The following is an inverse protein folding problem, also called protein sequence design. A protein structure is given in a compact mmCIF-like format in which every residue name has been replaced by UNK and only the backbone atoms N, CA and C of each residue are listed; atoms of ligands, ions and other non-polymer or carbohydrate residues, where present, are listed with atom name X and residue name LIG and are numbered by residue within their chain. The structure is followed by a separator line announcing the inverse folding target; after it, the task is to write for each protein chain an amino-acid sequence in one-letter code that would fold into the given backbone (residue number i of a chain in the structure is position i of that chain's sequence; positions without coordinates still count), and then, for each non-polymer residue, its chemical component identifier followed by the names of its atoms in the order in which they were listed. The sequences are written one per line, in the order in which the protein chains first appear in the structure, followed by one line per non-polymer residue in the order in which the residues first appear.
data_IF_325436424329
#
_entry.id   IF_325436424329
#
_cell.length_a   1.000
_cell.length_b   1.000
_cell.length_c   1.000
_cell.angle_alpha   90.00
_cell.angle_beta   90.00
_cell.angle_gamma   90.00
#
_symmetry.space_group_name_H-M   'P 1'
#
loop_
_entity.id
_entity.type
_entity.pdbx_description
1 polymer ?
#
# COMPACT_ATOMS: atom_id res chain seq x y z
N UNK A 1 50.46 78.67 16.91
CA UNK A 1 49.37 78.19 18.14
C UNK A 1 48.32 77.47 17.93
N UNK A 2 48.12 76.39 17.74
CA UNK A 2 46.81 76.05 18.03
C UNK A 2 46.44 74.09 18.62
N UNK A 3 45.93 74.01 19.53
CA UNK A 3 45.93 72.52 20.28
C UNK A 3 45.19 71.54 19.49
N UNK A 4 45.31 70.54 19.93
CA UNK A 4 44.70 69.25 18.93
C UNK A 4 43.49 68.53 19.99
N UNK A 5 42.50 67.77 19.05
CA UNK A 5 41.67 67.04 19.13
C UNK A 5 40.44 67.05 18.02
N UNK A 6 39.89 65.92 17.39
CA UNK A 6 39.80 64.35 17.81
C UNK A 6 39.60 63.47 16.31
N UNK A 7 40.09 62.54 16.70
CA UNK A 7 40.34 61.16 15.85
C UNK A 7 38.41 60.64 15.27
N UNK A 8 37.91 60.19 14.90
CA UNK A 8 37.24 59.17 14.40
C UNK A 8 37.42 58.42 13.68
N UNK A 9 37.89 57.21 13.16
CA UNK A 9 38.07 56.07 12.09
C UNK A 9 36.91 55.74 12.02
N UNK A 10 36.52 55.49 10.47
CA UNK A 10 35.48 54.88 9.67
C UNK A 10 36.00 53.07 10.02
N UNK A 11 35.70 52.16 10.50
CA UNK A 11 35.28 51.16 10.61
C UNK A 11 34.16 50.08 9.85
N UNK A 12 34.89 49.71 8.92
CA UNK A 12 33.62 48.96 8.18
C UNK A 12 33.11 47.55 8.45
N UNK A 13 31.98 47.31 9.16
CA UNK A 13 31.47 45.99 9.55
C UNK A 13 31.02 45.22 8.56
N UNK A 14 32.23 44.46 7.80
CA UNK A 14 32.26 43.17 7.14
C UNK A 14 32.03 41.94 8.47
N UNK A 15 30.66 41.80 8.71
CA UNK A 15 30.65 40.35 9.29
C UNK A 15 30.81 39.19 8.01
N UNK A 16 32.37 38.41 8.60
CA UNK A 16 32.63 37.44 7.86
C UNK A 16 31.74 36.59 7.79
N UNK A 17 31.15 35.89 7.19
CA UNK A 17 30.60 34.48 6.82
C UNK A 17 31.74 33.66 6.39
N UNK A 18 32.51 33.00 7.59
CA UNK A 18 33.39 32.27 7.27
C UNK A 18 32.67 31.15 7.53
N UNK A 19 32.90 30.53 6.02
CA UNK A 19 32.09 28.91 5.30
C UNK A 19 32.24 28.34 6.54
N UNK A 20 31.04 27.72 7.16
CA UNK A 20 30.97 26.60 8.15
C UNK A 20 30.58 25.65 6.90
N UNK A 21 31.85 24.77 6.04
CA UNK A 21 31.93 23.53 5.64
C UNK A 21 32.44 23.15 6.71
N UNK A 22 30.91 22.60 7.46
CA UNK A 22 30.60 21.35 8.47
C UNK A 22 31.38 20.19 7.11
N UNK A 23 32.90 19.56 7.32
CA UNK A 23 33.39 18.58 6.98
C UNK A 23 31.79 17.31 6.92
N UNK A 24 31.77 17.05 5.91
CA UNK A 24 30.83 16.19 5.83
C UNK A 24 31.67 15.14 5.36
N UNK A 25 32.35 14.92 6.00
CA UNK A 25 34.15 13.87 5.66
C UNK A 25 34.10 12.85 6.82
N UNK A 26 32.96 12.30 7.67
CA UNK A 26 32.40 11.71 8.61
C UNK A 26 32.67 10.03 8.91
N UNK A 27 32.23 9.34 7.33
CA UNK A 27 31.93 7.85 7.22
C UNK A 27 32.38 7.41 6.10
N UNK A 28 32.37 8.69 4.61
CA UNK A 28 32.57 7.88 3.90
C UNK A 28 33.63 6.80 3.24
N UNK A 29 34.54 6.52 4.06
CA UNK A 29 35.44 5.71 3.69
C UNK A 29 35.43 4.44 4.81
N UNK A 30 33.80 4.02 5.70
CA UNK A 30 33.58 2.78 6.32
C UNK A 30 32.39 2.71 6.01
N UNK A 31 32.48 2.31 5.00
CA UNK A 31 30.98 1.49 3.59
C UNK A 31 31.92 0.03 3.50
N UNK A 32 31.04 -0.69 3.78
CA UNK A 32 31.78 -2.16 2.86
C UNK A 32 31.56 -2.11 1.25
N UNK A 33 30.93 -1.34 1.05
CA UNK A 33 30.39 -0.63 -0.76
C UNK A 33 30.65 0.12 -0.89
N UNK A 34 31.07 0.74 -2.32
CA UNK A 34 30.60 1.99 -2.76
C UNK A 34 29.61 3.09 -2.49
N UNK A 35 28.73 2.14 -2.02
CA UNK A 35 27.24 3.50 -1.50
C UNK A 35 27.26 3.94 -0.18
N UNK A 36 27.85 5.15 -0.37
CA UNK A 36 27.48 6.37 0.47
C UNK A 36 26.48 7.00 1.65
N UNK A 37 25.09 6.26 0.82
CA UNK A 37 24.20 7.27 1.40
C UNK A 37 23.15 6.40 0.93
N UNK A 38 21.75 5.80 1.48
CA UNK A 38 20.72 5.53 1.28
C UNK A 38 19.56 6.08 1.88
N UNK A 39 18.69 6.41 0.66
CA UNK A 39 17.30 6.64 0.74
C UNK A 39 16.08 5.95 1.02
N UNK A 40 15.35 5.49 1.76
CA UNK A 40 14.33 4.64 1.88
C UNK A 40 13.12 4.77 1.84
N UNK A 41 12.15 5.25 0.43
CA UNK A 41 11.31 5.52 0.18
C UNK A 41 10.48 4.36 0.26
N UNK A 42 9.31 4.53 1.39
CA UNK A 42 8.45 3.41 1.62
C UNK A 42 6.53 3.79 0.76
N UNK A 43 6.24 3.53 -0.12
CA UNK A 43 4.67 3.15 -0.59
C UNK A 43 4.07 2.81 0.67
N UNK A 44 2.53 2.97 0.64
CA UNK A 44 2.14 2.42 1.57
C UNK A 44 0.55 1.54 0.96
N UNK A 45 0.03 0.74 0.73
CA UNK A 45 -1.03 -0.17 0.57
C UNK A 45 -1.12 -0.50 -0.66
N UNK A 46 -0.24 -0.78 -1.51
CA UNK A 46 0.12 -1.51 -3.20
C UNK A 46 1.10 -2.60 -2.92
N UNK A 47 0.06 -3.95 -3.41
CA UNK A 47 0.84 -5.29 -3.63
C UNK A 47 2.03 -5.32 -5.30
N UNK A 48 2.47 -6.11 -5.15
CA UNK A 48 3.49 -6.55 -6.73
C UNK A 48 2.43 -6.10 -7.82
N UNK A 49 1.16 -7.50 -7.60
CA UNK A 49 0.29 -7.52 -9.08
C UNK A 49 -0.36 -5.94 -8.64
N UNK A 50 -0.98 -5.24 -8.06
CA UNK A 50 -1.52 -4.55 -7.74
C UNK A 50 -0.40 -2.90 -8.77
N UNK A 51 1.00 -3.05 -8.80
CA UNK A 51 1.03 -2.07 -9.56
C UNK A 51 1.54 -2.84 -10.55
N UNK A 52 2.35 -4.04 -10.88
CA UNK A 52 3.59 -4.45 -11.71
C UNK A 52 2.64 -5.40 -12.32
N UNK A 53 1.56 -5.88 -12.17
CA UNK A 53 0.52 -7.04 -13.32
C UNK A 53 0.85 -6.95 -14.38
N UNK A 54 1.44 -5.99 -15.63
CA UNK A 54 1.42 -5.89 -16.71
C UNK A 54 2.94 -5.31 -17.02
N UNK A 55 3.58 -5.10 -16.34
CA UNK A 55 5.24 -4.87 -16.54
C UNK A 55 5.68 -5.85 -17.54
N UNK A 56 6.17 -5.68 -18.24
CA UNK A 56 7.32 -6.28 -19.08
C UNK A 56 8.58 -5.63 -19.03
N UNK A 57 9.58 -6.46 -18.51
CA UNK A 57 11.17 -6.10 -18.11
C UNK A 57 12.23 -5.98 -19.66
N UNK A 58 12.80 -5.16 -19.82
CA UNK A 58 14.02 -5.05 -20.59
C UNK A 58 14.15 -6.09 -21.39
N UNK A 59 14.77 -6.55 -22.89
CA UNK A 59 14.85 -8.05 -23.20
C UNK A 59 16.15 -8.53 -22.90
N UNK A 60 15.98 -9.69 -22.11
CA UNK A 60 17.32 -10.81 -21.66
C UNK A 60 16.59 -10.70 -19.78
N UNK A 61 15.98 -10.32 -19.41
CA UNK A 61 15.32 -10.26 -18.02
C UNK A 61 13.68 -10.86 -18.04
N UNK A 62 13.77 -10.87 -17.27
CA UNK A 62 12.36 -12.01 -16.83
C UNK A 62 11.37 -11.28 -15.09
N UNK A 63 10.33 -11.71 -15.23
CA UNK A 63 9.43 -11.40 -14.37
C UNK A 63 8.23 -11.93 -14.11
N UNK A 64 8.17 -12.39 -12.69
CA UNK A 64 6.67 -12.80 -12.59
C UNK A 64 5.83 -11.90 -12.00
N UNK A 65 4.77 -11.84 -12.91
CA UNK A 65 3.66 -10.93 -12.43
C UNK A 65 2.27 -11.82 -13.33
N UNK A 66 1.31 -11.13 -13.08
CA UNK A 66 -0.23 -11.47 -13.47
C UNK A 66 -0.40 -11.80 -14.95
N UNK A 67 0.51 -10.93 -16.05
CA UNK A 67 0.97 -10.84 -17.55
C UNK A 67 1.76 -12.25 -17.87
N UNK A 68 2.84 -12.20 -17.00
CA UNK A 68 3.85 -13.34 -17.62
C UNK A 68 3.44 -14.87 -16.83
N UNK A 69 2.76 -14.76 -15.87
CA UNK A 69 1.72 -16.12 -15.56
C UNK A 69 0.33 -16.35 -16.36
N UNK A 70 -0.30 -15.83 -17.37
CA UNK A 70 -0.85 -15.70 -18.53
C UNK A 70 -2.14 -15.22 -18.08
N UNK A 71 -2.63 -14.72 -16.70
CA UNK A 71 -3.51 -14.38 -15.54
C UNK A 71 -4.64 -13.55 -16.24
N UNK A 72 -3.71 -12.83 -16.91
CA UNK A 72 -4.34 -11.35 -17.90
C UNK A 72 -3.52 -11.70 -18.99
N UNK A 73 -4.04 -10.27 -19.73
CA UNK A 73 -3.36 -10.00 -21.06
C UNK A 73 -3.16 -8.57 -20.80
N UNK A 74 -2.20 -8.46 -22.10
CA UNK A 74 -1.25 -6.85 -22.31
C UNK A 74 -2.41 -5.48 -22.48
N UNK A 75 -4.07 -6.08 -22.64
CA UNK A 75 -4.70 -5.28 -22.96
C UNK A 75 -5.83 -5.48 -21.43
N UNK A 76 -5.29 -5.80 -20.12
CA UNK A 76 -5.54 -5.64 -18.80
C UNK A 76 -7.23 -6.80 -18.95
N UNK A 77 -7.57 -7.36 -20.33
CA UNK A 77 -8.27 -8.63 -20.05
C UNK A 77 -7.90 -10.00 -19.53
N UNK A 78 -9.13 -11.16 -19.22
CA UNK A 78 -8.80 -12.11 -19.18
C UNK A 78 -7.70 -12.98 -19.55
N UNK A 79 -6.62 -13.69 -19.59
CA UNK A 79 -5.91 -14.46 -19.82
C UNK A 79 -6.35 -16.02 -20.18
N UNK A 80 -5.47 -16.81 -20.34
CA UNK A 80 -5.69 -17.99 -20.48
C UNK A 80 -5.67 -19.15 -19.23
N UNK A 81 -5.09 -18.13 -18.52
CA UNK A 81 -4.46 -19.19 -17.13
C UNK A 81 -5.85 -17.71 -15.44
N UNK A 82 -6.42 -16.88 -16.38
CA UNK A 82 -7.58 -16.01 -15.21
C UNK A 82 -8.30 -17.90 -14.13
N UNK A 83 -8.18 -18.85 -14.44
CA UNK A 83 -8.63 -19.89 -13.76
C UNK A 83 -7.94 -20.02 -12.33
N UNK A 84 -6.95 -19.66 -12.12
CA UNK A 84 -6.02 -19.64 -11.11
C UNK A 84 -6.12 -18.12 -9.99
N UNK A 85 -6.79 -17.28 -10.53
CA UNK A 85 -7.14 -16.22 -9.74
C UNK A 85 -9.00 -15.39 -9.50
N UNK A 86 -9.76 -17.30 -9.75
CA UNK A 86 -10.85 -16.88 -9.35
C UNK A 86 -10.52 -16.88 -7.62
N UNK A 87 -11.77 -16.07 -7.17
CA UNK A 87 -12.47 -15.69 -6.12
C UNK A 87 -13.62 -16.92 -5.29
N UNK A 88 -13.42 -17.43 -4.22
CA UNK A 88 -14.34 -17.83 -3.46
C UNK A 88 -15.26 -17.61 -2.27
N UNK A 89 -16.74 -17.77 -2.30
CA UNK A 89 -16.83 -17.56 -0.61
C UNK A 89 -17.06 -18.64 -0.11
N UNK A 90 -17.32 -17.99 1.24
CA UNK A 90 -17.03 -18.92 2.44
C UNK A 90 -18.35 -18.70 3.49
N UNK A 91 -18.67 -19.64 4.54
CA UNK A 91 -20.27 -19.64 5.50
C UNK A 91 -19.44 -18.54 7.15
N UNK A 92 -18.50 -18.58 7.08
CA UNK A 92 -18.13 -18.28 8.05
C UNK A 92 -18.06 -17.07 8.86
N UNK A 93 -19.24 -16.45 9.54
CA UNK A 93 -19.72 -15.27 9.94
C UNK A 93 -19.25 -14.88 10.69
N UNK A 94 -18.72 -15.40 12.41
CA UNK A 94 -18.91 -15.38 13.47
C UNK A 94 -17.42 -15.29 14.29
N UNK A 95 -16.22 -16.77 13.71
CA UNK A 95 -15.58 -16.91 14.84
C UNK A 95 -14.15 -16.73 13.92
N UNK A 96 -13.22 -16.34 13.77
CA UNK A 96 -12.07 -16.00 13.46
C UNK A 96 -11.63 -17.70 13.38
N UNK A 97 -11.51 -18.46 11.21
CA UNK A 97 -10.53 -19.49 11.10
C UNK A 97 -9.80 -19.23 10.24
N UNK A 98 -8.84 -19.51 10.05
CA UNK A 98 -7.13 -19.02 9.21
C UNK A 98 -7.81 -19.95 7.94
N UNK A 99 -8.61 -21.06 8.12
CA UNK A 99 -9.42 -21.78 6.39
C UNK A 99 -10.52 -22.12 6.64
N UNK A 100 -11.28 -21.05 6.21
CA UNK A 100 -13.03 -20.97 6.51
C UNK A 100 -13.35 -22.14 5.26
N UNK A 101 -14.36 -23.34 5.55
CA UNK A 101 -15.18 -23.70 4.27
C UNK A 101 -15.50 -22.91 3.21
N UNK A 102 -14.57 -23.57 1.94
CA UNK A 102 -15.53 -22.74 0.58
C UNK A 102 -16.57 -23.33 0.37
N UNK A 103 -18.11 -22.34 -0.11
CA UNK A 103 -19.13 -22.88 -0.50
C UNK A 103 -19.39 -22.56 -1.73
N UNK A 104 -18.49 -21.94 -2.97
CA UNK A 104 -18.17 -22.52 -4.44
C UNK A 104 -17.49 -21.05 -4.60
N UNK A 105 -16.93 -21.14 -5.71
CA UNK A 105 -16.85 -19.81 -6.72
C UNK A 105 -17.80 -18.92 -6.73
N UNK A 106 -17.08 -17.32 -6.41
CA UNK A 106 -18.69 -16.48 -7.00
C UNK A 106 -19.00 -16.51 -8.66
N UNK A 107 -20.05 -16.33 -8.72
CA UNK A 107 -20.02 -16.54 -9.88
C UNK A 107 -20.03 -15.57 -11.07
N UNK A 108 -19.96 -14.95 -11.97
CA UNK A 108 -19.75 -14.22 -13.31
C UNK A 108 -19.29 -12.89 -12.36
N UNK A 109 -19.82 -12.20 -11.60
CA UNK A 109 -19.22 -10.98 -10.91
C UNK A 109 -18.91 -11.24 -9.39
N UNK A 110 -17.87 -10.78 -9.10
CA UNK A 110 -17.43 -10.27 -7.88
C UNK A 110 -18.39 -9.48 -7.04
N UNK A 111 -18.98 -9.37 -5.83
CA UNK A 111 -19.17 -8.10 -4.79
C UNK A 111 -18.58 -6.65 -5.53
N UNK A 112 -19.85 -5.59 -5.36
CA UNK A 112 -19.56 -4.28 -5.83
C UNK A 112 -18.63 -3.82 -4.94
N UNK A 113 -17.43 -3.06 -5.21
CA UNK A 113 -16.14 -1.65 -4.62
C UNK A 113 -16.35 -0.81 -4.48
N UNK A 114 -16.22 -0.25 -3.26
CA UNK A 114 -16.11 1.59 -3.32
C UNK A 114 -14.81 1.97 -4.16
N UNK A 115 -14.74 2.52 -5.57
CA UNK A 115 -13.42 2.73 -6.49
C UNK A 115 -13.40 4.16 -5.59
N UNK A 116 -14.18 5.12 -4.71
CA UNK A 116 -14.05 6.32 -4.78
C UNK A 116 -13.76 6.33 -3.32
N UNK A 117 -12.72 6.07 -3.36
CA UNK A 117 -11.19 7.18 -1.91
C UNK A 117 -11.97 8.70 -1.60
N UNK A 118 -11.08 9.13 -1.00
CA UNK A 118 -11.90 10.10 -0.26
C UNK A 118 -10.78 11.28 -1.38
N UNK A 119 -12.16 12.03 -2.47
CA UNK A 119 -11.88 12.91 -3.11
C UNK A 119 -11.56 14.06 -2.29
N UNK A 120 -10.48 14.67 -3.03
CA UNK A 120 -10.13 15.86 -2.45
C UNK A 120 -10.61 17.25 -2.68
N UNK A 121 -11.92 17.61 -2.39
CA UNK A 121 -12.57 19.10 -2.59
C UNK A 121 -12.10 20.35 -2.64
N UNK A 122 -11.70 21.04 -3.59
CA UNK A 122 -11.04 22.46 -3.49
C UNK A 122 -11.53 23.28 -3.46
N UNK A 123 -13.25 23.07 -3.29
CA UNK A 123 -13.86 24.05 -2.73
C UNK A 123 -14.36 23.93 -1.27
N UNK A 124 -14.03 22.84 -0.30
CA UNK A 124 -14.05 22.50 1.27
C UNK A 124 -12.60 22.85 1.32
N UNK A 125 -11.40 22.64 1.23
CA UNK A 125 -9.72 22.47 1.31
C UNK A 125 -10.08 21.15 2.45
N UNK A 126 -10.72 20.19 1.52
CA UNK A 126 -10.85 18.68 2.49
C UNK A 126 -11.41 17.73 1.76
N UNK A 127 -10.94 16.46 2.21
CA UNK A 127 -11.26 14.97 1.51
C UNK A 127 -12.59 15.09 1.88
N UNK A 128 -13.80 15.01 0.32
CA UNK A 128 -14.72 14.87 0.52
C UNK A 128 -14.85 13.04 -0.19
N UNK A 129 -15.48 12.16 0.26
CA UNK A 129 -15.85 10.69 0.39
C UNK A 129 -16.56 11.02 -0.95
N UNK A 130 -16.38 10.32 -2.27
CA UNK A 130 -17.69 10.14 -3.44
C UNK A 130 -18.38 9.61 -3.05
N UNK A 131 -19.19 9.09 -2.51
CA UNK A 131 -20.46 7.79 -1.92
C UNK A 131 -20.17 6.68 -3.52
N UNK A 132 -20.55 5.54 -2.94
CA UNK A 132 -20.78 4.58 -3.76
C UNK A 132 -21.49 4.99 -5.42
N UNK A 133 -21.33 5.07 -6.41
CA UNK A 133 -22.01 4.54 -7.79
C UNK A 133 -22.78 3.29 -7.91
N UNK A 134 -24.05 3.42 -7.68
CA UNK A 134 -24.86 2.25 -7.96
C UNK A 134 -24.78 1.59 -9.29
N UNK A 135 -24.37 2.56 -10.24
CA UNK A 135 -24.22 2.53 -11.68
C UNK A 135 -22.80 0.92 -11.99
N UNK A 136 -22.18 0.92 -11.01
CA UNK A 136 -20.78 0.30 -11.44
C UNK A 136 -21.70 -1.34 -10.43
N UNK A 137 -21.74 -2.12 -11.89
CA UNK A 137 -21.75 -3.52 -11.99
C UNK A 137 -20.35 -3.84 -11.35
N UNK A 138 -20.49 -4.84 -9.87
CA UNK A 138 -19.16 -5.74 -10.02
C UNK A 138 -18.50 -6.40 -10.88
N UNK A 139 -17.03 -6.17 -10.55
CA UNK A 139 -16.03 -6.34 -11.73
C UNK A 139 -16.45 -8.11 -12.33
N UNK A 140 -15.97 -8.56 -13.21
CA UNK A 140 -16.06 -10.32 -13.16
C UNK A 140 -15.43 -11.06 -12.49
N UNK A 141 -15.59 -12.22 -11.63
CA UNK A 141 -14.84 -12.88 -11.28
C UNK A 141 -12.83 -13.05 -11.33
N UNK A 142 -12.19 -12.11 -11.13
CA UNK A 142 -10.83 -12.11 -11.05
C UNK A 142 -10.30 -10.82 -11.03
N UNK A 143 -9.15 -10.37 -11.43
CA UNK A 143 -7.94 -9.64 -11.58
C UNK A 143 -8.68 -8.68 -12.53
N UNK A 144 -8.72 -7.18 -12.19
CA UNK A 144 -9.57 -6.10 -13.47
C UNK A 144 -8.45 -4.91 -13.21
N UNK A 145 -8.75 -4.23 -14.41
CA UNK A 145 -7.90 -2.51 -14.11
C UNK A 145 -8.63 -1.98 -13.90
N UNK A 146 -7.96 -0.80 -12.83
CA UNK A 146 -9.14 0.13 -11.99
C UNK A 146 -8.82 0.82 -12.99
N UNK A 147 -8.11 0.83 -13.95
CA UNK A 147 -7.91 2.78 -15.04
C UNK A 147 -9.72 2.48 -15.65
N UNK A 148 -10.24 1.47 -15.92
CA UNK A 148 -11.26 1.67 -16.42
C UNK A 148 -12.96 2.31 -16.44
N UNK A 149 -12.55 2.73 -14.82
CA UNK A 149 -13.26 3.64 -14.56
C UNK A 149 -12.75 4.89 -13.72
N UNK A 150 -11.98 5.49 -14.64
CA UNK A 150 -11.30 6.66 -14.41
C UNK A 150 -10.42 7.22 -12.85
N UNK A 151 -9.69 6.65 -12.96
CA UNK A 151 -9.18 6.24 -11.59
C UNK A 151 -7.57 6.46 -11.92
N UNK A 152 -6.83 7.22 -12.12
CA UNK A 152 -5.71 7.06 -12.53
C UNK A 152 -4.79 6.81 -11.28
N UNK A 153 -3.44 6.43 -11.46
CA UNK A 153 -2.75 6.75 -10.62
C UNK A 153 -1.55 7.64 -10.40
N UNK A 154 -1.28 8.07 -9.14
CA UNK A 154 -0.42 9.24 -9.00
C UNK A 154 -0.98 10.35 -9.08
N UNK A 155 -2.32 10.81 -9.29
CA UNK A 155 -2.74 12.01 -9.52
C UNK A 155 -3.78 12.70 -8.25
N UNK A 156 -4.65 13.63 -8.74
CA UNK A 156 -5.78 14.37 -7.42
C UNK A 156 -6.70 13.06 -7.55
N UNK A 157 -6.80 12.76 -8.88
CA UNK A 157 -7.91 11.68 -8.87
C UNK A 157 -7.75 10.07 -8.36
N UNK A 158 -6.43 9.99 -7.70
CA UNK A 158 -6.24 8.43 -7.52
C UNK A 158 -6.96 7.84 -6.39
N UNK A 159 -8.27 8.33 -6.29
CA UNK A 159 -8.92 7.62 -5.13
C UNK A 159 -9.40 6.33 -5.79
N UNK A 160 -8.67 5.64 -4.60
CA UNK A 160 -9.05 4.32 -4.53
C UNK A 160 -9.35 3.87 -2.98
N UNK A 161 -9.92 2.65 -2.72
CA UNK A 161 -10.52 2.66 -1.49
C UNK A 161 -9.00 1.97 -0.38
N UNK A 162 -9.38 1.59 0.70
CA UNK A 162 -7.96 1.18 1.75
C UNK A 162 -8.97 -0.76 2.07
N UNK A 163 -7.95 -1.29 0.76
CA UNK A 163 -8.40 -2.95 1.46
C UNK A 163 -8.31 -3.07 2.54
N UNK A 164 -8.27 -4.57 3.20
CA UNK A 164 -8.53 -5.22 4.44
C UNK A 164 -6.98 -5.44 4.39
N UNK A 165 -5.99 -5.13 5.24
CA UNK A 165 -4.94 -5.28 5.12
C UNK A 165 -4.16 -5.95 6.86
N UNK A 166 -4.98 -6.44 7.34
CA UNK A 166 -5.11 -6.97 9.77
C UNK A 166 -4.58 -8.48 9.30
N UNK A 167 -3.42 -8.47 10.31
CA UNK A 167 -2.87 -9.38 10.52
C UNK A 167 -3.42 -10.74 10.28
N UNK A 168 -4.79 -11.32 10.91
CA UNK A 168 -5.49 -12.75 10.72
C UNK A 168 -6.19 -12.54 9.52
N UNK A 169 -6.64 -11.50 8.45
CA UNK A 169 -7.19 -11.29 7.77
C UNK A 169 -6.01 -11.74 6.33
N UNK A 170 -5.13 -11.00 6.26
CA UNK A 170 -4.21 -11.71 5.52
C UNK A 170 -3.56 -13.22 5.96
N UNK A 171 -3.73 -13.51 6.96
CA UNK A 171 -3.04 -14.99 6.70
C UNK A 171 -4.51 -15.62 6.65
N UNK A 172 -5.73 -15.45 6.83
CA UNK A 172 -6.64 -15.67 6.44
C UNK A 172 -6.89 -15.87 4.62
N UNK A 173 -6.68 -14.94 4.12
CA UNK A 173 -6.89 -14.66 1.93
C UNK A 173 -6.06 -15.40 1.87
N UNK A 174 -4.11 -16.12 2.57
CA UNK A 174 -3.11 -16.33 1.66
C UNK A 174 -3.58 -17.80 2.52
N UNK A 175 -4.64 -18.14 3.04
CA UNK A 175 -4.22 -19.58 3.72
C UNK A 175 -3.46 -19.98 4.60
N UNK A 176 -2.56 -18.96 5.24
CA UNK A 176 -1.58 -19.25 6.61
C UNK A 176 -0.23 -19.51 5.73
N UNK A 177 0.35 -20.09 4.11
CA UNK A 177 1.64 -20.08 3.57
C UNK A 177 1.50 -20.33 2.50
N UNK A 178 0.22 -19.27 2.11
CA UNK A 178 0.13 -19.06 0.18
C UNK A 178 -0.68 -20.61 -0.02
N UNK A 179 -1.17 -21.44 0.60
CA UNK A 179 -1.65 -22.41 0.73
C UNK A 179 -3.24 -22.30 -0.35
N UNK A 180 -3.81 -21.18 -0.16
CA UNK A 180 -4.78 -21.17 -1.09
C UNK A 180 -5.56 -19.60 -1.71
N UNK A 181 -5.18 -18.73 -2.32
CA UNK A 181 -5.07 -17.58 -3.50
C UNK A 181 -6.63 -17.13 -3.39
N UNK A 182 -7.52 -17.77 -3.02
CA UNK A 182 -8.78 -17.59 -3.08
C UNK A 182 -9.61 -16.66 -2.48
N UNK A 183 -9.53 -16.50 -1.49
CA UNK A 183 -10.34 -15.74 -0.90
C UNK A 183 -9.95 -13.80 0.18
N UNK A 184 -8.96 -13.18 -1.18
CA UNK A 184 -9.15 -11.78 -1.21
C UNK A 184 -10.13 -10.96 -1.62
N UNK A 185 -11.46 -11.91 -1.90
CA UNK A 185 -12.92 -11.18 -2.11
C UNK A 185 -13.87 -11.61 -0.69
N UNK A 186 -13.91 -12.35 -0.12
CA UNK A 186 -14.26 -12.74 0.70
C UNK A 186 -14.30 -12.49 2.05
N UNK A 187 -13.07 -12.55 2.48
CA UNK A 187 -12.47 -11.74 3.91
C UNK A 187 -12.81 -10.47 4.19
N UNK A 188 -12.36 -9.16 3.07
CA UNK A 188 -12.63 -7.48 2.78
C UNK A 188 -14.05 -7.73 3.15
N UNK A 189 -15.46 -8.77 2.63
CA UNK A 189 -16.66 -8.61 2.23
C UNK A 189 -16.63 -8.87 3.71
N UNK A 190 -16.48 -9.62 4.52
CA UNK A 190 -16.77 -9.92 6.06
C UNK A 190 -16.77 -9.29 7.16
N UNK A 191 -14.98 -8.60 7.02
CA UNK A 191 -14.45 -7.91 8.14
C UNK A 191 -14.52 -6.18 7.93
N UNK A 192 -14.16 -5.99 6.49
CA UNK A 192 -14.02 -4.42 6.16
C UNK A 192 -12.85 -3.78 6.67
N UNK A 193 -12.91 -2.34 6.74
CA UNK A 193 -11.80 -1.77 7.37
C UNK A 193 -10.78 -1.75 8.52
N UNK A 194 -12.17 -2.74 9.41
CA UNK A 194 -12.04 -2.82 10.88
C UNK A 194 -12.92 -1.64 11.96
N UNK A 195 -12.91 -1.58 13.19
CA UNK A 195 -13.28 -0.78 14.43
C UNK A 195 -12.57 0.35 14.14
N UNK A 196 -12.46 1.52 14.43
CA UNK A 196 -11.84 2.63 14.04
C UNK A 196 -12.27 4.03 12.81
N UNK A 197 -12.54 3.11 11.92
CA UNK A 197 -12.78 3.65 10.64
C UNK A 197 -14.02 4.07 10.47
N UNK A 198 -15.23 4.79 11.45
CA UNK A 198 -16.11 5.37 11.64
C UNK A 198 -16.21 6.40 10.97
N UNK A 199 -15.31 7.51 10.43
CA UNK A 199 -15.14 8.10 9.74
C UNK A 199 -15.24 8.40 7.92
N UNK A 200 -14.63 6.82 8.01
CA UNK A 200 -15.04 6.32 6.53
C UNK A 200 -16.22 5.75 6.59
N UNK A 201 -16.82 6.34 5.40
CA UNK A 201 -18.16 5.76 5.43
C UNK A 201 -18.11 4.49 4.69
N UNK A 202 -16.99 3.57 4.79
CA UNK A 202 -17.56 2.26 5.04
C UNK A 202 -18.15 1.38 4.96
N UNK A 203 -19.18 0.62 4.54
CA UNK A 203 -19.85 -0.45 5.46
C UNK A 203 -18.77 -1.05 6.48
N UNK A 204 -19.17 -0.99 7.50
CA UNK A 204 -18.80 -1.86 8.67
C UNK A 204 -19.81 -3.22 8.86
N UNK A 205 -20.68 -3.25 8.25
CA UNK A 205 -21.76 -4.43 8.57
C UNK A 205 -21.01 -5.60 7.25
N UNK A 206 -20.76 -6.85 8.07
CA UNK A 206 -20.36 -7.92 7.19
C UNK A 206 -21.41 -7.98 6.13
N UNK A 207 -20.78 -8.65 4.92
CA UNK A 207 -21.38 -8.87 3.90
C UNK A 207 -21.96 -7.43 3.29
N UNK A 208 -21.75 -6.75 3.57
CA UNK A 208 -21.95 -5.07 3.22
C UNK A 208 -20.71 -4.17 3.49
N UNK A 209 -19.76 -4.18 3.18
CA UNK A 209 -18.40 -3.76 3.55
C UNK A 209 -17.57 -2.62 2.49
N UNK A 210 -18.29 -3.15 1.22
CA UNK A 210 -17.92 -2.23 -0.27
C UNK A 210 -16.49 -2.80 -0.54
N UNK A 211 -16.01 -3.81 0.41
CA UNK A 211 -14.18 -3.12 -0.16
C UNK A 211 -13.93 -5.16 -0.61
N UNK A 212 -15.39 -5.98 -0.90
CA UNK A 212 -14.85 -7.26 -1.45
C UNK A 212 -14.05 -7.27 -3.08
N UNK A 213 -14.37 -6.18 -3.83
CA UNK A 213 -13.22 -6.81 -4.90
C UNK A 213 -12.18 -5.78 -4.93
N UNK A 214 -12.03 -4.88 -3.81
CA UNK A 214 -10.77 -4.21 -3.93
C UNK A 214 -9.60 -4.58 -4.05
N UNK A 215 -9.03 -5.41 -4.02
CA UNK A 215 -7.90 -6.35 -3.82
C UNK A 215 -7.28 -7.14 -5.01
N UNK A 216 -9.13 -7.16 -5.71
CA UNK A 216 -8.14 -7.36 -6.95
C UNK A 216 -8.23 -6.79 -8.11
N UNK A 217 -8.05 -5.53 -7.62
CA UNK A 217 -7.98 -4.28 -9.17
C UNK A 217 -6.40 -4.31 -9.10
N UNK A 218 -6.08 -3.53 -10.64
CA UNK A 218 -4.55 -3.42 -10.35
C UNK A 218 -4.59 -2.36 -11.71
N UNK A 219 -3.32 -1.85 -11.63
CA UNK A 219 -2.28 -0.68 -12.79
C UNK A 219 -2.19 -1.42 -13.83
N UNK A 220 -2.83 -0.96 -15.08
CA UNK A 220 -1.98 -1.92 -16.28
C UNK A 220 -0.70 -0.73 -17.39
N UNK A 221 0.73 -0.96 -16.69
CA UNK A 221 1.83 -0.38 -17.31
C UNK A 221 2.07 -0.81 -18.85
N UNK A 222 1.17 -1.72 -18.81
CA UNK A 222 1.19 -1.88 -20.31
C UNK A 222 0.65 -1.12 -21.24
N UNK A 223 -1.07 -0.39 -20.50
CA UNK A 223 -1.52 0.30 -21.01
C UNK A 223 -1.33 2.16 -20.64
N UNK A 224 0.26 1.84 -20.01
CA UNK A 224 0.46 3.26 -19.78
C UNK A 224 0.36 4.03 -17.87
N UNK A 225 -0.18 2.84 -17.00
CA UNK A 225 -0.90 3.67 -15.88
C UNK A 225 1.01 3.37 -14.97
N UNK A 226 0.64 4.21 -14.11
CA UNK A 226 1.81 4.11 -13.42
C UNK A 226 3.27 4.48 -14.34
N UNK A 227 3.51 5.32 -15.37
CA UNK A 227 4.81 5.78 -15.98
C UNK A 227 5.80 6.02 -15.45
N UNK A 228 6.22 6.67 -14.49
CA UNK A 228 7.07 6.75 -13.64
C UNK A 228 7.71 5.85 -12.69
N UNK A 229 7.30 5.08 -12.05
CA UNK A 229 7.52 3.61 -11.83
C UNK A 229 8.31 2.29 -12.60
N UNK A 230 7.19 2.59 -14.03
CA UNK A 230 7.26 1.56 -14.81
C UNK A 230 9.21 2.28 -15.14
N UNK A 231 9.60 3.57 -15.57
CA UNK A 231 10.56 4.19 -16.06
C UNK A 231 11.64 3.85 -14.91
N UNK A 232 11.08 3.78 -13.58
CA UNK A 232 12.34 2.90 -12.54
C UNK A 232 12.81 1.73 -12.89
N UNK A 233 11.59 1.23 -13.10
CA UNK A 233 12.12 -0.21 -13.33
C UNK A 233 12.83 -0.69 -14.60
N UNK A 234 12.59 0.20 -15.34
CA UNK A 234 13.12 -0.11 -16.43
C UNK A 234 14.58 0.66 -16.73
N UNK A 235 15.10 1.39 -16.05
CA UNK A 235 16.16 2.50 -15.93
C UNK A 235 17.35 1.22 -14.63
N UNK A 236 16.43 1.54 -13.40
CA UNK A 236 17.15 0.56 -12.37
C UNK A 236 16.80 -1.14 -12.20
N UNK A 237 17.38 -1.56 -10.86
CA UNK A 237 16.84 -2.77 -10.55
C UNK A 237 15.34 -2.93 -9.95
N UNK A 238 14.32 -4.10 -9.85
CA UNK A 238 13.29 -4.27 -9.48
C UNK A 238 13.43 -5.60 -9.04
N UNK A 239 12.49 -6.31 -8.03
CA UNK A 239 12.44 -7.32 -7.76
C UNK A 239 11.23 -7.90 -7.12
N UNK A 240 10.87 -8.58 -8.35
CA UNK A 240 9.46 -9.23 -7.83
C UNK A 240 9.13 -10.41 -6.64
N UNK A 241 10.07 -10.93 -5.99
CA UNK A 241 9.99 -11.42 -4.66
C UNK A 241 10.39 -10.90 -3.67
N UNK A 242 10.32 -9.19 -3.41
CA UNK A 242 10.41 -8.72 -2.06
C UNK A 242 8.75 -9.02 -1.60
N UNK A 243 9.33 -9.72 0.08
CA UNK A 243 7.50 -9.82 0.68
C UNK A 243 7.63 -8.99 2.08
N UNK A 244 6.90 -8.80 2.27
CA UNK A 244 6.54 -7.84 4.05
C UNK A 244 7.02 -8.71 4.57
N UNK A 245 7.66 -8.06 6.00
CA UNK A 245 8.06 -8.95 7.07
C UNK A 245 7.53 -10.06 8.15
N UNK A 246 6.03 -9.08 8.09
CA UNK A 246 4.98 -8.86 8.56
C UNK A 246 3.66 -9.03 8.19
N UNK A 247 2.97 -10.27 8.17
CA UNK A 247 1.47 -9.87 7.61
C UNK A 247 0.70 -8.71 8.25
N UNK A 248 0.12 -8.21 7.50
CA UNK A 248 -0.73 -7.10 8.91
C UNK A 248 -0.67 -5.71 8.42
N UNK A 249 -0.81 -4.57 9.20
CA UNK A 249 -1.15 -3.64 8.87
C UNK A 249 0.28 -2.76 8.92
N UNK A 250 0.32 -1.39 8.24
CA UNK A 250 1.18 -0.33 8.34
C UNK A 250 2.31 -0.49 9.84
N UNK A 251 1.75 0.05 10.81
CA UNK A 251 2.21 0.05 11.86
C UNK A 251 3.24 -1.41 11.99
N UNK A 252 3.15 -2.58 11.94
CA UNK A 252 3.71 -3.46 12.31
C UNK A 252 4.76 -3.71 11.34
N UNK A 253 4.81 -3.57 9.94
CA UNK A 253 5.71 -3.59 8.75
C UNK A 253 6.68 -2.47 9.11
N UNK A 254 6.17 -1.30 9.13
CA UNK A 254 7.45 0.14 9.58
C UNK A 254 8.14 -0.31 11.01
N UNK A 255 7.42 -1.25 11.98
CA UNK A 255 8.44 -1.25 12.96
C UNK A 255 9.60 -2.55 12.14
N UNK A 256 8.92 -3.48 12.11
CA UNK A 256 9.62 -4.94 11.22
C UNK A 256 10.83 -4.03 10.86
N UNK A 257 10.94 -2.97 9.15
CA UNK A 257 11.51 -2.55 8.49
C UNK A 257 12.24 -1.86 9.27
N UNK A 258 12.16 -0.95 10.27
CA UNK A 258 13.10 0.26 10.96
C UNK A 258 13.99 -0.76 12.10
N UNK A 259 13.51 -2.06 12.59
CA UNK A 259 14.46 -2.21 13.55
C UNK A 259 14.91 -4.07 13.47
N UNK A 260 14.29 -3.86 11.86
CA UNK A 260 14.93 -5.63 11.66
C UNK A 260 14.35 -6.71 12.34
N UNK A 261 12.74 -6.79 12.44
CA UNK A 261 12.66 -7.67 12.87
C UNK A 261 11.82 -7.68 14.47
N UNK A 262 12.30 -6.24 15.23
CA UNK A 262 12.12 -6.38 16.77
C UNK A 262 10.51 -5.72 16.51
N UNK A 263 9.64 -6.66 17.05
CA UNK A 263 8.50 -6.35 17.43
C UNK A 263 8.16 -5.36 18.45
N UNK A 264 7.72 -4.25 18.98
CA UNK A 264 6.98 -3.69 19.89
C UNK A 264 6.13 -4.02 20.92
N UNK A 265 6.47 -3.81 21.63
CA UNK A 265 6.00 -4.32 23.23
C UNK A 265 5.20 -3.35 23.83
N UNK A 266 4.34 -3.66 24.40
CA UNK A 266 3.31 -2.46 25.54
C UNK A 266 3.81 -2.61 26.83
N UNK A 267 3.92 -1.36 27.35
CA UNK A 267 4.73 -1.08 28.59
C UNK A 267 3.84 -0.23 29.44
N UNK A 268 4.23 -0.19 30.64
CA UNK A 268 3.85 0.51 31.55
C UNK A 268 4.86 0.70 32.54
N UNK A 269 5.74 1.80 32.76
CA UNK A 269 6.83 2.45 33.65
C UNK A 269 8.27 1.16 33.57
N UNK A 270 8.02 0.66 32.08
CA UNK A 270 9.03 -0.31 32.16
C UNK A 270 8.49 -1.86 32.53
N UNK A 271 7.58 -2.29 32.98
CA UNK A 271 7.58 -3.32 32.89
C UNK A 271 6.21 -3.83 31.59
N UNK A 272 6.42 -4.96 31.33
CA UNK A 272 5.57 -5.43 30.14
C UNK A 272 4.06 -5.59 30.53
N UNK A 273 2.94 -4.89 29.69
CA UNK A 273 1.77 -4.76 29.94
C UNK A 273 0.80 -5.36 29.27
N UNK A 274 -0.26 -5.26 29.20
CA UNK A 274 -1.49 -5.49 28.34
C UNK A 274 -1.79 -4.47 27.63
N UNK A 275 -2.48 -4.27 26.06
CA UNK A 275 -2.35 -2.92 25.32
C UNK A 275 -4.13 -2.68 25.89
N UNK A 276 -4.03 -1.57 25.83
CA UNK A 276 -5.63 -0.75 25.52
C UNK A 276 -6.62 -1.68 24.40
N UNK A 277 -7.67 -2.01 24.86
CA UNK A 277 -8.60 -2.80 24.43
C UNK A 277 -8.84 -2.28 22.67
N UNK A 278 -8.71 -0.76 22.61
CA UNK A 278 -8.55 -0.68 21.28
C UNK A 278 -7.55 -1.39 20.52
N UNK A 279 -6.25 -1.32 21.06
CA UNK A 279 -5.13 -1.93 19.98
C UNK A 279 -4.96 -3.38 20.11
N UNK A 280 -6.10 -3.92 20.71
CA UNK A 280 -6.05 -5.72 20.81
C UNK A 280 -6.79 -5.45 19.38
N UNK A 281 -6.38 -6.74 18.53
CA UNK A 281 -7.20 -6.69 17.32
C UNK A 281 -7.77 -7.77 17.38
N UNK A 282 -9.72 -7.84 17.65
CA UNK A 282 -10.30 -8.74 17.65
C UNK A 282 -10.39 -9.25 15.57
N UNK A 283 -10.05 -10.52 16.28
CA UNK A 283 -9.76 -11.23 14.34
C UNK A 283 -11.30 -11.80 14.14
N UNK A 284 -12.21 -11.80 14.83
CA UNK A 284 -13.74 -12.21 14.52
C UNK A 284 -14.50 -11.34 13.47
N UNK A 285 -14.64 -11.63 12.41
CA UNK A 285 -15.70 -10.82 11.54
C UNK A 285 -16.47 -10.32 12.06
N UNK A 286 -16.84 -8.67 11.46
CA UNK A 286 -17.58 -7.23 11.94
C UNK A 286 -19.00 -7.98 12.09
#
# INVERSE_FOLDING_TARGET
MKHPRMTAMAAALFAMFTGHALAAAANDNNTTTPIKHVIVVIGENHSFDNLFATYTPPAGQSMKNLLSQGIISSSGGAGPNIGRARQNQANNTSVYTLNPARTGSYGSNLPEVDFLGPVYDVRYDNLVWNGWDPSIQGPANGPFQITKWDVPYSTPLSVTGSPVHRFFQMYQQTGGTNASLDMYTWVPTQTGAGNGTSYLSFGTTAGRTMQGSEEMGFFNMATGDAPYLQSLAQQYAISDNFHQSVMGGTGANFYAISTGGQLPVYNVNGALATPPSNQIENPNPA
#
